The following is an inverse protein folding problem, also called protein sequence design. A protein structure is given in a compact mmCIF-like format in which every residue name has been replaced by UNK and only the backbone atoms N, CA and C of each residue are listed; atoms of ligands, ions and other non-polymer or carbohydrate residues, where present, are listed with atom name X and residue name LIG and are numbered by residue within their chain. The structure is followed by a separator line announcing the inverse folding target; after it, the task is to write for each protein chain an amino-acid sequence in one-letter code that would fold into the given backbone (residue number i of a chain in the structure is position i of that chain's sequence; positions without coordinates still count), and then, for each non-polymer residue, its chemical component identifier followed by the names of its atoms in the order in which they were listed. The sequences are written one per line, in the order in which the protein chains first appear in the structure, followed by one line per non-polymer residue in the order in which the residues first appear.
data_IF_155539181951
#
_entry.id   IF_155539181951
#
_cell.length_a   1.000
_cell.length_b   1.000
_cell.length_c   1.000
_cell.angle_alpha   90.00
_cell.angle_beta   90.00
_cell.angle_gamma   90.00
#
_symmetry.space_group_name_H-M   'P 1'
#
loop_
_entity.id
_entity.type
_entity.pdbx_description
1 polymer ?
#
# COMPACT_ATOMS: atom_id res chain seq x y z
N UNK A 1 0.50 -18.54 5.04
CA UNK A 1 -0.80 -19.92 4.68
C UNK A 1 -1.59 -19.54 6.58
N UNK A 2 -1.02 -20.23 7.06
CA UNK A 2 -1.23 -19.97 8.86
C UNK A 2 -2.39 -19.07 8.59
N UNK A 3 -2.16 -17.87 8.62
CA UNK A 3 -2.98 -16.58 9.51
C UNK A 3 -4.25 -16.65 8.31
N UNK A 4 -3.84 -16.51 6.91
CA UNK A 4 -4.87 -16.78 5.68
C UNK A 4 -5.94 -18.07 5.91
N UNK A 5 -5.58 -18.69 6.64
CA UNK A 5 -6.41 -20.35 6.81
C UNK A 5 -7.58 -19.82 8.03
N UNK A 6 -7.26 -18.84 8.39
CA UNK A 6 -8.29 -18.70 9.93
C UNK A 6 -8.89 -17.57 9.31
N UNK A 7 -9.28 -17.63 8.02
CA UNK A 7 -10.41 -16.34 7.48
C UNK A 7 -11.48 -17.67 7.33
N UNK A 8 -12.55 -17.15 7.54
CA UNK A 8 -14.05 -17.80 7.26
C UNK A 8 -14.00 -17.66 6.02
N UNK A 9 -14.78 -18.52 5.49
CA UNK A 9 -15.13 -18.67 3.61
C UNK A 9 -16.50 -17.65 3.65
N UNK A 10 -16.11 -16.87 2.28
CA UNK A 10 -16.79 -16.05 1.55
C UNK A 10 -16.59 -14.45 2.15
N UNK A 11 -15.52 -14.96 3.16
CA UNK A 11 -15.13 -13.18 3.31
C UNK A 11 -14.22 -12.63 2.91
N UNK A 12 -14.40 -11.12 2.80
CA UNK A 12 -13.49 -9.82 2.01
C UNK A 12 -12.35 -9.65 2.60
N UNK A 13 -11.15 -10.06 2.01
CA UNK A 13 -9.57 -9.72 2.30
C UNK A 13 -9.28 -7.88 1.56
N UNK A 14 -9.20 -7.19 2.21
CA UNK A 14 -8.21 -5.54 1.94
C UNK A 14 -7.00 -5.74 1.78
N UNK A 15 -6.64 -5.08 0.55
CA UNK A 15 -4.65 -4.85 1.05
C UNK A 15 -4.52 -3.89 0.22
N UNK A 16 -4.69 -2.53 0.68
CA UNK A 16 -4.32 -1.34 0.23
C UNK A 16 -3.11 -0.39 0.57
N UNK A 17 -2.21 -1.32 1.38
CA UNK A 17 -1.15 -0.88 2.29
C UNK A 17 0.75 -1.22 1.47
N UNK A 18 0.98 -2.41 1.70
CA UNK A 18 1.99 -2.75 0.84
C UNK A 18 1.69 -4.17 0.98
N UNK A 19 2.35 -5.07 -0.21
CA UNK A 19 2.18 -6.08 -0.82
C UNK A 19 2.89 -7.13 -0.13
N UNK A 20 4.05 -6.43 0.56
CA UNK A 20 4.89 -7.37 1.30
C UNK A 20 4.41 -8.02 2.89
N UNK A 21 3.11 -7.32 3.20
CA UNK A 21 2.71 -8.11 4.44
C UNK A 21 1.99 -9.65 4.37
N UNK A 22 1.58 -9.75 3.10
CA UNK A 22 1.31 -10.82 2.67
C UNK A 22 2.10 -11.81 2.28
N UNK A 23 2.04 -13.44 2.08
CA UNK A 23 2.63 -14.45 0.93
C UNK A 23 1.68 -14.19 -0.08
N UNK A 24 2.12 -13.15 -1.65
CA UNK A 24 1.13 -12.96 -2.21
C UNK A 24 1.01 -14.37 -3.09
N UNK A 25 1.64 -15.51 -2.78
CA UNK A 25 1.62 -16.83 -3.72
C UNK A 25 0.35 -17.21 -2.91
N UNK A 26 0.32 -17.79 -1.73
CA UNK A 26 -0.81 -18.20 -0.78
C UNK A 26 -2.02 -17.70 -0.72
N UNK A 27 -1.95 -16.42 -0.97
CA UNK A 27 -2.89 -15.62 -1.08
C UNK A 27 -4.11 -15.50 -2.70
N UNK A 28 -2.73 -15.85 -3.35
CA UNK A 28 -3.29 -15.94 -5.04
C UNK A 28 -4.19 -17.75 -4.96
N UNK A 29 -3.74 -18.38 -4.25
CA UNK A 29 -3.95 -20.19 -4.70
C UNK A 29 -5.44 -20.05 -3.63
N UNK A 30 -5.27 -19.12 -2.62
CA UNK A 30 -6.68 -18.90 -2.05
C UNK A 30 -7.50 -18.37 -3.05
N UNK A 31 -7.46 -17.36 -3.51
CA UNK A 31 -8.21 -16.92 -4.30
C UNK A 31 -8.98 -17.55 -5.53
N UNK A 32 -7.67 -18.24 -5.67
CA UNK A 32 -7.99 -19.52 -7.47
C UNK A 32 -8.80 -20.28 -6.71
N UNK A 33 -9.08 -21.00 -5.06
CA UNK A 33 -10.07 -21.85 -4.64
C UNK A 33 -11.56 -21.27 -4.82
N UNK A 34 -11.44 -19.89 -5.01
CA UNK A 34 -12.97 -19.37 -4.91
C UNK A 34 -13.40 -19.12 -3.43
N UNK A 35 -12.95 -19.47 -2.57
CA UNK A 35 -13.87 -19.36 -1.12
C UNK A 35 -13.72 -18.15 -0.17
N UNK A 36 -12.75 -17.25 -1.07
CA UNK A 36 -12.68 -15.54 -0.35
C UNK A 36 -12.74 -15.02 -1.65
N UNK A 37 -13.14 -13.21 -1.20
CA UNK A 37 -12.82 -12.33 -2.42
C UNK A 37 -11.95 -11.73 -1.25
N UNK A 38 -11.12 -10.76 -2.51
CA UNK A 38 -10.16 -9.73 -2.30
C UNK A 38 -10.49 -8.50 -2.81
N UNK A 39 -10.27 -7.25 -2.34
CA UNK A 39 -9.86 -5.92 -2.93
C UNK A 39 -8.30 -5.56 -2.76
N UNK A 40 -7.37 -5.41 -4.20
CA UNK A 40 -6.50 -5.51 -4.22
C UNK A 40 -5.75 -3.95 -4.78
N UNK A 41 -5.12 -3.27 -4.00
CA UNK A 41 -4.53 -2.30 -4.70
C UNK A 41 -2.89 -2.54 -5.07
N UNK A 42 -2.03 -2.85 -4.17
CA UNK A 42 -0.92 -3.31 -3.81
C UNK A 42 -0.22 -4.56 -4.82
N UNK A 43 0.45 -4.91 -5.29
CA UNK A 43 1.11 -6.06 -5.61
C UNK A 43 2.56 -6.18 -5.61
N UNK A 44 3.27 -7.52 -5.40
CA UNK A 44 4.81 -7.63 -5.46
C UNK A 44 5.74 -6.86 -6.18
N UNK A 45 5.14 -7.29 -7.48
CA UNK A 45 5.75 -6.36 -8.90
C UNK A 45 4.52 -5.03 -9.62
N UNK A 46 4.93 -4.51 -10.06
CA UNK A 46 4.10 -3.67 -10.24
C UNK A 46 4.71 -2.61 -11.41
N UNK A 47 4.46 -2.63 -12.66
CA UNK A 47 2.89 -2.87 -12.99
C UNK A 47 3.21 -4.58 -12.98
N UNK A 48 1.39 -4.75 -12.83
CA UNK A 48 1.41 -6.41 -12.89
C UNK A 48 0.51 -6.91 -14.32
N UNK A 49 1.63 -7.50 -14.23
CA UNK A 49 1.86 -8.21 -15.97
C UNK A 49 0.50 -8.57 -16.67
N UNK A 50 0.29 -7.87 -17.59
CA UNK A 50 -1.03 -8.19 -18.49
C UNK A 50 -1.43 -9.22 -18.47
N UNK A 51 -1.00 -10.73 -18.97
CA UNK A 51 -1.41 -11.84 -18.68
C UNK A 51 -1.36 -11.88 -17.30
N UNK A 52 -1.19 -11.83 -16.53
CA UNK A 52 -1.28 -11.97 -14.82
C UNK A 52 -2.44 -12.68 -14.72
N UNK A 53 -2.82 -14.41 -14.35
CA UNK A 53 -3.93 -15.05 -14.30
C UNK A 53 -5.28 -14.20 -13.09
N UNK A 54 -4.28 -13.25 -12.31
CA UNK A 54 -5.03 -12.39 -11.07
C UNK A 54 -6.05 -11.21 -11.74
N UNK A 55 -5.46 -10.90 -12.98
CA UNK A 55 -6.71 -9.79 -13.72
C UNK A 55 -7.68 -10.47 -14.44
N UNK A 56 -8.15 -11.91 -14.32
CA UNK A 56 -9.30 -12.64 -14.96
C UNK A 56 -10.10 -13.30 -13.72
N UNK A 57 -9.68 -12.96 -12.44
CA UNK A 57 -10.14 -13.85 -10.96
C UNK A 57 -11.37 -12.68 -10.54
N UNK A 58 -12.71 -13.76 -10.52
CA UNK A 58 -14.28 -12.63 -10.78
C UNK A 58 -14.11 -12.77 -9.11
N UNK A 59 -13.73 -13.19 -8.06
CA UNK A 59 -12.94 -12.83 -6.72
C UNK A 59 -12.46 -12.04 -6.73
N UNK A 60 -11.86 -11.13 -7.11
CA UNK A 60 -10.60 -10.17 -6.99
C UNK A 60 -11.30 -8.89 -7.44
N UNK A 61 -11.47 -8.11 -6.78
CA UNK A 61 -11.39 -6.50 -7.38
C UNK A 61 -9.95 -5.79 -7.21
N UNK A 62 -9.38 -5.82 -8.72
CA UNK A 62 -8.39 -5.68 -8.84
C UNK A 62 -8.24 -3.79 -8.99
N UNK A 63 -7.69 -3.10 -8.65
CA UNK A 63 -7.31 -1.86 -8.51
C UNK A 63 -5.24 -1.62 -8.83
N UNK A 64 -5.14 -1.28 -10.19
CA UNK A 64 -3.63 -0.59 -9.87
C UNK A 64 -3.21 0.08 -8.70
N UNK A 65 -2.24 0.22 -8.61
CA UNK A 65 -1.59 1.24 -7.24
C UNK A 65 -1.68 2.47 -7.18
N UNK A 66 -2.98 3.52 -6.96
CA UNK A 66 -3.12 3.89 -7.27
C UNK A 66 -4.27 4.95 -5.82
N UNK A 67 -4.31 3.87 -4.97
CA UNK A 67 -5.34 4.50 -3.91
C UNK A 67 -4.96 5.71 -3.55
N UNK A 68 -3.19 6.04 -2.98
CA UNK A 68 -3.00 7.31 -2.64
C UNK A 68 -2.63 8.69 -3.69
N UNK A 69 -3.08 8.02 -4.63
CA UNK A 69 -2.73 9.12 -6.18
C UNK A 69 -3.35 10.34 -6.92
N UNK A 70 -3.68 10.77 -5.08
CA UNK A 70 -5.30 12.23 -5.61
C UNK A 70 -4.23 13.36 -5.60
N UNK A 71 -4.96 14.18 -6.55
CA UNK A 71 -4.30 15.85 -6.61
C UNK A 71 -4.21 16.08 -5.25
N UNK A 72 -5.66 15.81 -4.64
CA UNK A 72 -6.14 16.69 -3.29
C UNK A 72 -5.27 16.46 -2.16
N UNK A 73 -5.01 14.61 -2.46
CA UNK A 73 -3.24 14.37 -1.30
C UNK A 73 -2.26 15.16 -1.66
N UNK A 74 -1.50 15.68 -3.12
CA UNK A 74 -0.30 16.17 -3.54
C UNK A 74 -0.25 17.23 -2.62
N UNK A 75 -1.50 18.29 -3.11
CA UNK A 75 -1.50 19.58 -2.48
C UNK A 75 -1.16 19.48 -0.61
N UNK A 76 -2.05 18.51 -0.23
CA UNK A 76 -1.92 18.26 1.45
C UNK A 76 -0.64 18.06 1.87
N UNK A 77 0.19 17.22 1.26
CA UNK A 77 1.55 17.09 1.20
C UNK A 77 2.41 18.20 1.25
N UNK A 78 1.70 19.30 0.34
CA UNK A 78 2.87 20.45 -0.25
C UNK A 78 2.34 21.64 0.95
N UNK A 79 1.00 21.84 1.52
CA UNK A 79 0.79 22.09 2.22
C UNK A 79 2.22 21.96 3.64
N UNK A 80 1.75 20.67 3.79
CA UNK A 80 2.36 19.95 4.97
C UNK A 80 3.83 20.52 5.49
N UNK A 81 4.52 19.92 4.64
CA UNK A 81 6.04 20.59 3.93
C UNK A 81 5.96 22.26 4.34
N UNK A 82 5.55 22.96 3.64
CA UNK A 82 5.04 24.35 3.73
C UNK A 82 4.60 25.12 4.98
N UNK A 83 3.91 24.40 5.96
CA UNK A 83 3.65 24.93 7.22
C UNK A 83 5.60 24.53 8.19
N UNK A 84 5.49 23.68 7.95
CA UNK A 84 7.05 22.54 8.72
C UNK A 84 8.16 24.19 8.42
N UNK A 85 8.16 24.51 7.33
CA UNK A 85 9.07 25.71 6.43
C UNK A 85 8.88 27.14 7.30
N UNK A 86 7.61 27.29 7.36
CA UNK A 86 7.21 28.32 8.12
C UNK A 86 8.04 28.47 9.08
N UNK A 87 7.74 27.21 10.26
CA UNK A 87 8.20 27.25 11.19
C UNK A 87 9.43 27.59 11.64
N UNK A 88 9.99 26.81 10.96
CA UNK A 88 11.94 26.74 10.86
C UNK A 88 12.17 27.98 10.41
N UNK A 89 11.48 28.94 9.94
CA UNK A 89 12.05 30.41 9.31
C UNK A 89 11.87 31.21 10.71
N UNK A 90 10.88 30.72 11.79
CA UNK A 90 11.07 31.91 12.69
C UNK A 90 12.25 31.09 13.74
N UNK A 91 12.53 30.03 13.77
CA UNK A 91 13.88 29.26 15.03
C UNK A 91 12.39 28.56 15.79
N UNK A 92 11.65 27.98 14.91
CA UNK A 92 10.56 27.20 15.61
C UNK A 92 10.97 26.19 14.99
N UNK A 93 10.29 25.04 15.85
CA UNK A 93 10.47 23.59 15.51
C UNK A 93 9.34 22.97 14.81
N UNK A 94 9.51 22.39 13.62
CA UNK A 94 8.81 21.83 12.54
C UNK A 94 7.89 20.87 13.35
N UNK A 95 6.22 20.68 12.95
CA UNK A 95 5.31 19.85 13.90
C UNK A 95 4.36 18.78 12.81
N UNK A 96 4.54 19.24 11.65
CA UNK A 96 3.36 18.42 10.37
C UNK A 96 3.81 17.13 9.84
N UNK A 97 5.31 17.42 9.62
CA UNK A 97 6.15 16.27 8.89
C UNK A 97 6.04 15.21 10.48
N UNK A 98 6.34 13.93 10.02
CA UNK A 98 6.16 12.99 10.48
C UNK A 98 8.05 12.90 11.23
N UNK A 99 8.10 13.16 12.30
CA UNK A 99 10.14 13.51 12.77
C UNK A 99 10.42 12.21 12.66
N UNK A 100 11.58 11.72 11.87
CA UNK A 100 11.95 10.62 12.08
C UNK A 100 12.82 10.74 13.25
N UNK A 101 12.69 9.36 13.49
CA UNK A 101 13.70 8.73 14.56
C UNK A 101 14.19 7.76 14.24
N UNK A 102 15.96 8.07 15.12
CA UNK A 102 17.08 7.59 14.55
C UNK A 102 16.54 5.56 14.51
N UNK A 103 16.06 5.42 15.65
CA UNK A 103 15.40 4.12 16.18
C UNK A 103 14.64 3.03 15.04
N UNK A 104 13.85 3.89 14.69
CA UNK A 104 12.61 3.29 13.82
C UNK A 104 12.53 3.68 12.78
N UNK A 105 13.48 4.81 11.66
CA UNK A 105 13.72 5.64 10.53
C UNK A 105 13.87 4.21 9.68
N UNK A 106 14.50 2.97 9.74
CA UNK A 106 15.17 2.12 8.87
C UNK A 106 14.02 1.45 8.53
N UNK A 107 13.08 1.00 9.26
CA UNK A 107 11.94 0.63 9.45
C UNK A 107 10.64 1.36 8.49
N UNK A 108 10.56 2.54 8.85
CA UNK A 108 9.33 3.21 7.68
C UNK A 108 9.92 3.54 6.02
N UNK A 109 10.78 3.36 5.48
CA UNK A 109 11.73 3.42 4.41
C UNK A 109 11.09 2.88 3.37
N UNK A 110 10.06 3.24 2.22
CA UNK A 110 9.64 2.50 1.29
C UNK A 110 11.32 1.89 0.37
N UNK A 111 10.53 0.98 -0.09
CA UNK A 111 11.80 0.66 -1.25
C UNK A 111 11.55 1.44 -2.47
N UNK A 112 13.13 1.77 -3.40
CA UNK A 112 12.56 3.05 -4.51
C UNK A 112 11.84 2.07 -5.47
N UNK A 113 10.82 2.94 -5.92
CA UNK A 113 10.38 1.88 -7.44
C UNK A 113 11.21 1.94 -8.49
N UNK A 114 11.69 1.53 -8.80
CA UNK A 114 12.36 1.21 -10.28
C UNK A 114 12.60 2.19 -11.41
N UNK A 115 11.15 2.17 -11.44
CA UNK A 115 10.73 3.01 -12.82
C UNK A 115 9.45 3.40 -12.68
N UNK A 116 9.28 4.89 -12.64
CA UNK A 116 8.08 5.95 -12.86
C UNK A 116 7.49 5.74 -14.65
#
# INVERSE_FOLDING_TARGET
KKLLNLMKSNSLFILMSRAAVVNFKDLKNRLKKGDIYAALDVFPEEPVKKNDPIRKLKNVLFSAHRAGALDEAFKEMGNIVFEDMKLISKNLNPRFCKRALRKTVHLLRSKPVAIN
#
